data_IF_171305505945
#
_entry.id   IF_171305505945
#
_cell.length_a   1.000
_cell.length_b   1.000
_cell.length_c   1.000
_cell.angle_alpha   90.00
_cell.angle_beta   90.00
_cell.angle_gamma   90.00
#
_symmetry.space_group_name_H-M   'P 1'
#
loop_
_entity.id
_entity.type
_entity.pdbx_description
1 polymer ?
#
# COMPACT_ATOMS: atom_id res chain seq x y z
N UNK A 1 20.34 -0.72 11.98
CA UNK A 1 20.20 0.63 11.40
C UNK A 1 19.45 0.41 10.01
N UNK A 2 17.92 1.01 10.36
CA UNK A 2 17.23 1.26 9.64
C UNK A 2 17.84 1.87 8.03
N UNK A 3 18.13 0.67 6.98
CA UNK A 3 18.71 0.91 5.76
C UNK A 3 17.68 2.25 5.28
N UNK A 4 18.35 3.67 4.15
CA UNK A 4 17.74 4.35 3.83
C UNK A 4 17.15 4.31 2.78
N UNK A 5 15.45 3.78 3.10
CA UNK A 5 14.44 3.71 2.12
C UNK A 5 14.53 4.40 0.86
N UNK A 6 15.64 3.77 -0.30
CA UNK A 6 15.88 4.36 -1.30
C UNK A 6 14.47 5.26 -2.13
N UNK A 7 14.35 6.53 -2.50
CA UNK A 7 13.41 6.98 -3.30
C UNK A 7 12.96 6.04 -4.12
N UNK A 8 11.85 5.54 -3.89
CA UNK A 8 10.81 5.07 -4.99
C UNK A 8 9.98 5.07 -5.78
N UNK A 9 10.01 4.99 -7.06
CA UNK A 9 8.86 5.83 -7.79
C UNK A 9 7.56 5.38 -7.21
N UNK A 10 6.87 6.49 -7.17
CA UNK A 10 5.24 6.22 -6.75
C UNK A 10 4.58 7.71 -7.86
N UNK A 11 3.60 7.14 -8.60
CA UNK A 11 2.75 7.95 -9.40
C UNK A 11 1.30 7.61 -9.04
N UNK A 12 1.04 6.77 -8.08
CA UNK A 12 -0.11 6.77 -7.41
C UNK A 12 -0.51 7.85 -6.43
N UNK A 13 -1.93 8.87 -6.72
CA UNK A 13 -2.54 10.09 -5.83
C UNK A 13 -3.70 9.54 -5.66
N UNK A 14 -4.26 8.88 -4.29
CA UNK A 14 -5.26 8.57 -4.34
C UNK A 14 -6.18 9.81 -4.42
N UNK A 15 -7.53 10.15 -4.33
CA UNK A 15 -8.33 11.11 -4.24
C UNK A 15 -9.16 10.79 -2.82
N UNK A 16 -9.21 9.37 -2.48
CA UNK A 16 -9.60 9.05 -1.18
C UNK A 16 -8.88 8.06 -0.35
N UNK A 17 -8.57 8.64 1.05
CA UNK A 17 -7.56 8.37 1.41
C UNK A 17 -8.07 7.33 2.45
N UNK A 18 -9.43 6.90 3.33
CA UNK A 18 -9.54 6.17 3.76
C UNK A 18 -10.88 5.43 3.41
N UNK A 19 -11.00 4.08 3.95
CA UNK A 19 -11.92 3.06 3.71
C UNK A 19 -12.32 2.57 4.63
N UNK A 20 -13.68 2.38 5.08
CA UNK A 20 -14.01 1.79 6.60
C UNK A 20 -15.56 0.64 6.00
N UNK A 21 -15.49 -0.33 6.79
CA UNK A 21 -16.98 -0.80 6.90
C UNK A 21 -18.01 0.38 7.06
N UNK A 22 -18.90 0.05 6.41
CA UNK A 22 -20.19 0.84 6.42
C UNK A 22 -21.15 0.22 7.89
N UNK A 23 -21.63 1.83 8.61
CA UNK A 23 -22.69 1.10 9.58
C UNK A 23 -21.34 1.79 11.02
N UNK A 24 -20.34 1.34 10.63
CA UNK A 24 -19.49 1.65 12.04
C UNK A 24 -19.19 2.67 12.35
N UNK A 25 -18.70 3.47 13.15
CA UNK A 25 -18.12 4.63 13.29
C UNK A 25 -16.53 4.22 13.32
N UNK A 26 -15.71 5.50 12.88
CA UNK A 26 -14.14 5.26 12.97
C UNK A 26 -13.68 5.34 14.20
N UNK A 27 -14.32 6.11 14.75
CA UNK A 27 -13.69 6.39 16.26
C UNK A 27 -13.42 4.80 16.90
N UNK A 28 -14.31 3.72 16.51
CA UNK A 28 -14.48 2.43 17.31
C UNK A 28 -13.80 1.55 16.49
N UNK A 29 -13.14 2.04 15.34
CA UNK A 29 -12.16 0.80 14.64
C UNK A 29 -11.03 1.30 14.93
N UNK A 30 -10.51 -0.10 14.78
CA UNK A 30 -8.84 0.20 14.59
C UNK A 30 -8.80 -0.16 12.82
N UNK A 31 -7.48 1.05 12.97
CA UNK A 31 -6.87 1.71 11.56
C UNK A 31 -5.94 0.77 10.93
N UNK A 32 -5.26 0.18 9.72
CA UNK A 32 -4.77 -0.36 9.47
C UNK A 32 -4.20 0.41 8.66
N UNK A 33 -2.91 1.04 8.15
CA UNK A 33 -2.46 1.69 7.56
C UNK A 33 -1.77 1.70 6.26
N UNK A 34 -1.75 1.48 4.98
CA UNK A 34 -1.32 1.16 3.96
C UNK A 34 -0.64 2.49 3.71
N UNK A 35 0.96 2.53 3.19
CA UNK A 35 2.17 3.08 2.80
C UNK A 35 1.74 3.61 1.12
N UNK A 36 2.09 4.57 1.00
CA UNK A 36 1.70 5.22 -0.30
C UNK A 36 2.84 4.20 -1.26
N UNK A 37 3.81 3.30 -1.11
CA UNK A 37 4.73 2.25 -1.95
C UNK A 37 3.94 1.01 -1.65
N UNK A 38 3.40 0.48 -0.24
CA UNK A 38 2.13 -0.73 -0.86
C UNK A 38 1.10 -0.53 -1.05
N UNK A 39 0.66 0.73 -1.71
CA UNK A 39 -0.63 0.75 -2.67
C UNK A 39 -0.06 1.06 -4.22
N UNK A 40 1.03 1.44 -4.30
CA UNK A 40 1.59 1.60 -5.94
C UNK A 40 2.15 -0.03 -6.03
N UNK A 41 2.42 -0.96 -5.44
CA UNK A 41 2.72 -2.41 -5.59
C UNK A 41 1.50 -2.75 -5.95
N UNK A 42 0.38 -2.78 -5.06
CA UNK A 42 -1.15 -3.49 -5.36
C UNK A 42 -1.59 -2.61 -6.77
N UNK A 43 -1.62 -1.46 -6.78
CA UNK A 43 -1.80 -0.65 -8.52
C UNK A 43 -0.64 -1.44 -9.33
N UNK A 44 0.01 -1.48 -9.61
CA UNK A 44 0.64 -1.90 -10.24
C UNK A 44 1.03 -3.42 -10.81
N UNK A 45 0.62 -4.11 -9.45
CA UNK A 45 0.74 -5.72 -9.90
C UNK A 45 -1.22 -6.19 -9.59
N UNK A 46 -1.94 -5.82 -9.44
CA UNK A 46 -3.54 -6.63 -9.02
C UNK A 46 -4.76 -5.44 -10.29
N UNK A 47 -4.11 -3.98 -10.57
CA UNK A 47 -4.90 -3.40 -11.39
C UNK A 47 -4.32 -3.41 -12.45
N UNK A 48 -2.94 -2.88 -12.76
CA UNK A 48 -2.28 -2.61 -14.30
C UNK A 48 -2.13 -4.15 -14.66
N UNK A 49 -1.92 -5.04 -13.54
CA UNK A 49 -1.26 -6.25 -13.95
C UNK A 49 -0.51 -6.21 -14.65
N UNK A 50 1.11 -5.86 -14.40
CA UNK A 50 2.08 -5.78 -14.58
C UNK A 50 2.89 -7.32 -14.11
N UNK A 51 3.61 -7.55 -14.93
CA UNK A 51 4.56 -8.94 -14.29
C UNK A 51 5.00 -8.67 -13.06
N UNK A 52 5.85 -9.10 -11.97
CA UNK A 52 6.75 -8.58 -11.07
C UNK A 52 8.12 -7.81 -11.08
N UNK A 53 8.61 -8.63 -12.02
CA UNK A 53 9.97 -7.98 -12.95
C UNK A 53 9.19 -6.21 -13.26
N UNK A 54 8.84 -6.16 -14.12
CA UNK A 54 8.48 -4.99 -14.79
C UNK A 54 7.67 -3.71 -13.58
N UNK A 55 6.80 -4.53 -12.99
CA UNK A 55 6.51 -3.71 -11.61
C UNK A 55 7.26 -3.13 -10.82
N UNK A 56 8.59 -4.19 -10.46
CA UNK A 56 9.69 -3.83 -9.71
C UNK A 56 10.42 -2.86 -10.41
N UNK A 57 10.84 -3.02 -11.93
CA UNK A 57 11.38 -2.05 -12.43
C UNK A 57 10.49 -0.48 -12.59
N UNK A 58 9.31 -0.49 -12.11
CA UNK A 58 8.56 1.44 -12.37
C UNK A 58 8.52 1.56 -11.21
N UNK A 59 8.66 1.19 -9.92
CA UNK A 59 8.94 1.48 -8.94
C UNK A 59 10.82 1.51 -8.57
N UNK A 60 11.22 1.41 -9.67
CA UNK A 60 12.97 1.22 -9.68
C UNK A 60 13.55 0.83 -7.91
N UNK A 61 12.90 -0.51 -7.84
CA UNK A 61 12.89 -1.68 -6.90
C UNK A 61 13.89 -2.85 -7.10
N UNK A 62 14.16 -3.42 -6.41
CA UNK A 62 14.51 -4.93 -6.96
C UNK A 62 13.39 -5.69 -6.53
N UNK A 63 13.45 -6.94 -7.51
CA UNK A 63 12.47 -7.60 -7.24
C UNK A 63 11.90 -8.49 -5.90
N UNK A 64 12.99 -9.03 -5.38
CA UNK A 64 12.74 -8.84 -4.07
C UNK A 64 12.44 -8.08 -2.44
N UNK A 65 12.62 -6.89 -3.39
CA UNK A 65 11.96 -5.46 -2.63
C UNK A 65 10.70 -5.28 -2.71
N UNK A 66 10.25 -5.54 -3.87
CA UNK A 66 8.74 -5.59 -4.40
C UNK A 66 8.10 -6.56 -3.74
N UNK A 67 8.18 -7.92 -4.15
CA UNK A 67 7.55 -8.94 -3.47
C UNK A 67 7.15 -8.57 -1.86
N UNK A 68 8.38 -8.06 -1.32
CA UNK A 68 8.62 -8.10 0.02
C UNK A 68 6.87 -6.56 0.37
N UNK A 69 6.91 -5.95 -0.58
CA UNK A 69 6.21 -4.79 -0.27
C UNK A 69 4.48 -4.92 -0.58
N UNK A 70 4.61 -5.72 -1.57
CA UNK A 70 3.56 -6.63 -2.12
C UNK A 70 2.85 -7.41 -1.18
N UNK A 71 3.68 -8.39 -0.26
CA UNK A 71 3.32 -8.90 0.33
C UNK A 71 3.02 -8.68 1.73
N UNK A 72 3.14 -7.25 2.30
CA UNK A 72 2.95 -6.72 3.38
C UNK A 72 1.91 -6.04 3.11
N UNK A 73 1.46 -5.43 1.90
CA UNK A 73 0.31 -5.13 1.47
C UNK A 73 -0.83 -5.96 1.41
N UNK A 74 -0.65 -7.09 1.29
CA UNK A 74 -1.84 -7.77 0.80
C UNK A 74 -1.79 -7.80 2.34
N UNK A 75 -0.90 -8.40 3.00
CA UNK A 75 -1.43 -9.26 4.77
C UNK A 75 -1.98 -7.97 5.13
N UNK A 76 -1.79 -6.51 5.34
CA UNK A 76 -2.46 -5.45 6.11
C UNK A 76 -3.78 -5.37 5.10
N UNK A 77 -4.18 -5.73 3.70
CA UNK A 77 -5.54 -5.67 3.29
C UNK A 77 -6.47 -6.62 4.07
N UNK A 78 -5.67 -7.75 3.85
CA UNK A 78 -6.07 -8.99 4.20
C UNK A 78 -6.83 -8.87 5.44
N UNK A 79 -6.10 -8.45 6.62
CA UNK A 79 -6.50 -8.25 7.93
C UNK A 79 -7.56 -7.28 8.05
N UNK A 80 -7.63 -6.40 7.30
CA UNK A 80 -8.68 -5.13 7.54
C UNK A 80 -9.45 -5.45 7.15
N UNK A 81 -10.04 -6.06 5.96
CA UNK A 81 -10.89 -6.83 5.49
C UNK A 81 -11.62 -7.59 6.03
N UNK A 82 -10.83 -8.96 7.17
CA UNK A 82 -11.56 -10.40 7.66
C UNK A 82 -11.45 -9.65 9.24
N UNK A 83 -10.96 -8.71 9.41
CA UNK A 83 -11.11 -8.17 11.21
C UNK A 83 -11.87 -6.98 11.33
N UNK A 84 -12.58 -6.89 9.67
CA UNK A 84 -13.51 -5.44 9.84
C UNK A 84 -12.60 -3.97 10.04
N UNK A 85 -11.26 -4.00 9.84
CA UNK A 85 -10.81 -2.49 10.32
C UNK A 85 -11.24 -1.27 9.24
N UNK A 86 -11.25 -0.39 9.57
CA UNK A 86 -10.50 0.78 8.69
C UNK A 86 -9.39 0.64 7.96
N UNK A 87 -9.06 1.12 6.73
CA UNK A 87 -7.82 1.15 6.02
C UNK A 87 -7.21 3.01 6.17
N UNK A 88 -6.35 3.62 5.83
CA UNK A 88 -5.81 4.41 5.56
C UNK A 88 -4.89 4.38 4.96
N UNK A 89 -4.63 5.06 3.55
CA UNK A 89 -3.63 5.34 2.59
C UNK A 89 -2.81 6.42 3.40
N UNK A 90 -1.89 6.73 3.60
CA UNK A 90 -0.61 7.38 3.93
C UNK A 90 -0.53 8.43 2.75
N UNK A 91 -0.34 9.64 3.08
CA UNK A 91 -0.34 10.59 1.89
C UNK A 91 1.01 10.40 2.06
N UNK A 92 1.97 10.86 0.80
CA UNK A 92 3.41 10.61 0.82
C UNK A 92 3.87 12.06 1.35
N UNK A 93 4.51 12.72 2.59
CA UNK A 93 4.25 13.76 3.07
C UNK A 93 5.69 14.11 2.29
N UNK A 94 5.82 15.32 1.38
CA UNK A 94 6.58 15.99 0.33
C UNK A 94 6.87 17.11 1.54
N UNK A 95 8.07 16.72 2.06
CA UNK A 95 9.05 17.84 2.51
C UNK A 95 9.84 18.24 1.76
#
# INVERSE_FOLDING_TARGET
MPRPRGLRRIRFSPLVTYYKPQGVPLRTLRVVELTPEEMEALRLKNVVGLKQQQAAKEMKTSQSTFQRILKSAHTKLSAALVEGCAIRIQNETRS
#
